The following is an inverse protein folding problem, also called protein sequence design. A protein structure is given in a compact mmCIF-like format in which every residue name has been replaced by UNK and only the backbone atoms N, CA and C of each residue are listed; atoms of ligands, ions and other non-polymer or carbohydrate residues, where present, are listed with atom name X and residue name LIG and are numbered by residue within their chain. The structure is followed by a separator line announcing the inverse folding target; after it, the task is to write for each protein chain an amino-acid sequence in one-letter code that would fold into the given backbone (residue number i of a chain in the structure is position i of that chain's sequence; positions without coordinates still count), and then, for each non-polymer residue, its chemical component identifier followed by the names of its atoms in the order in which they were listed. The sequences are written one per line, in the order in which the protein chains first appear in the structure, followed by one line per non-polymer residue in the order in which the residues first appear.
data_IF_224454286018
#
_entry.id   IF_224454286018
#
_cell.length_a   1.000
_cell.length_b   1.000
_cell.length_c   1.000
_cell.angle_alpha   90.00
_cell.angle_beta   90.00
_cell.angle_gamma   90.00
#
_symmetry.space_group_name_H-M   'P 1'
#
loop_
_entity.id
_entity.type
_entity.pdbx_description
1 polymer ?
#
# COMPACT_ATOMS: atom_id res chain seq x y z
N UNK A 1 23.97 23.99 0.79
CA UNK A 1 22.89 23.51 1.22
C UNK A 1 21.24 22.45 -0.03
N UNK A 2 21.85 22.99 -1.46
CA UNK A 2 21.10 22.69 -2.25
C UNK A 2 21.33 21.25 -2.83
N UNK A 3 22.41 20.31 -2.52
CA UNK A 3 22.39 19.16 -3.50
C UNK A 3 21.27 17.59 -2.67
N UNK A 4 21.07 17.88 -1.78
CA UNK A 4 20.44 16.93 -0.75
C UNK A 4 18.92 17.25 -0.59
N UNK A 5 18.35 18.52 -0.93
CA UNK A 5 17.05 19.01 -0.94
C UNK A 5 16.71 18.16 -2.42
N UNK A 6 17.47 18.57 -3.59
CA UNK A 6 17.58 18.03 -4.93
C UNK A 6 17.46 15.89 -5.19
N UNK A 7 18.05 15.69 -4.07
CA UNK A 7 18.15 14.01 -4.20
C UNK A 7 16.79 13.47 -3.41
N UNK A 8 16.43 14.33 -2.30
CA UNK A 8 15.29 14.01 -1.49
C UNK A 8 13.61 14.06 -2.55
N UNK A 9 14.02 15.23 -3.51
CA UNK A 9 13.12 15.88 -4.39
C UNK A 9 12.71 14.59 -5.43
N UNK A 10 14.11 14.34 -6.05
CA UNK A 10 14.01 13.34 -7.21
C UNK A 10 13.73 11.81 -6.63
N UNK A 11 13.76 11.56 -5.40
CA UNK A 11 13.48 10.34 -4.90
C UNK A 11 11.97 9.93 -4.56
N UNK A 12 11.35 11.13 -3.91
CA UNK A 12 10.07 11.86 -3.90
C UNK A 12 9.37 11.54 -5.04
N UNK A 13 9.76 12.39 -6.12
CA UNK A 13 8.84 11.98 -7.37
C UNK A 13 9.19 10.77 -8.03
N UNK A 14 10.42 10.31 -8.29
CA UNK A 14 10.51 8.75 -8.50
C UNK A 14 9.26 7.95 -7.84
N UNK A 15 8.92 8.14 -6.36
CA UNK A 15 7.98 7.34 -5.91
C UNK A 15 6.64 7.44 -5.93
N UNK A 16 6.02 8.86 -5.80
CA UNK A 16 5.09 8.76 -6.09
C UNK A 16 4.55 10.16 -6.91
N UNK A 17 5.13 10.40 -8.29
CA UNK A 17 4.86 11.32 -9.15
C UNK A 17 5.24 12.65 -9.04
N UNK A 18 4.90 13.72 -9.69
CA UNK A 18 4.70 15.21 -9.58
C UNK A 18 3.36 15.43 -9.19
N UNK A 19 3.69 14.99 -7.69
CA UNK A 19 2.74 15.71 -6.96
C UNK A 19 2.52 17.06 -6.47
N UNK A 20 1.69 17.87 -6.34
CA UNK A 20 1.45 18.95 -5.71
C UNK A 20 1.59 19.41 -4.18
N UNK A 21 1.60 20.84 -3.62
CA UNK A 21 2.47 20.72 -2.31
C UNK A 21 1.33 19.94 -1.43
N UNK A 22 0.00 20.69 -1.84
CA UNK A 22 -1.36 20.27 -1.05
C UNK A 22 -1.40 18.25 -1.04
N UNK A 23 -1.03 18.38 -2.11
CA UNK A 23 -1.23 16.22 -2.10
C UNK A 23 0.28 15.82 -1.69
N UNK A 24 1.19 15.91 -1.69
CA UNK A 24 2.30 15.79 -0.83
C UNK A 24 2.01 15.87 0.48
N UNK A 25 1.33 16.88 0.96
CA UNK A 25 1.08 17.03 2.60
C UNK A 25 0.24 16.09 2.65
N UNK A 26 -0.59 15.80 2.43
CA UNK A 26 -1.87 14.65 2.69
C UNK A 26 -0.89 13.78 2.50
N UNK A 27 -0.49 12.89 2.12
CA UNK A 27 0.34 11.96 1.59
C UNK A 27 1.53 11.70 2.40
N UNK A 28 2.21 12.62 2.90
CA UNK A 28 3.28 12.65 4.31
C UNK A 28 2.60 12.81 5.37
N UNK A 29 1.01 13.37 5.33
CA UNK A 29 0.60 13.80 6.67
C UNK A 29 -0.11 12.48 7.40
N UNK A 30 -0.90 11.97 6.26
CA UNK A 30 -1.09 10.68 6.60
C UNK A 30 -0.78 9.57 6.98
N UNK A 31 0.17 9.10 6.20
CA UNK A 31 1.14 8.54 6.40
C UNK A 31 2.21 8.71 7.92
N UNK A 32 3.03 10.10 8.31
CA UNK A 32 3.34 10.37 9.61
C UNK A 32 2.55 10.21 10.91
N UNK A 33 1.16 10.15 10.64
CA UNK A 33 0.23 10.52 11.59
C UNK A 33 -0.25 8.86 12.11
N UNK A 34 -0.37 8.28 11.23
CA UNK A 34 -0.64 6.78 11.06
C UNK A 34 0.41 6.20 11.72
N UNK A 35 1.48 6.34 11.19
CA UNK A 35 2.81 5.66 11.45
C UNK A 35 3.32 6.04 12.77
N UNK A 36 2.94 7.22 13.87
CA UNK A 36 3.37 7.61 14.96
C UNK A 36 2.52 6.95 15.74
N UNK A 37 1.16 6.78 15.35
CA UNK A 37 -0.03 6.53 16.30
C UNK A 37 -0.03 4.75 16.66
N UNK A 38 0.07 3.99 14.97
CA UNK A 38 0.97 2.64 15.22
C UNK A 38 1.88 2.27 16.26
N UNK A 39 3.38 3.33 15.69
CA UNK A 39 4.03 2.89 16.27
C UNK A 39 4.43 2.93 18.09
N UNK A 40 3.50 3.99 18.78
CA UNK A 40 3.03 4.44 20.24
C UNK A 40 2.20 3.50 20.27
N UNK A 41 1.11 2.71 19.87
CA UNK A 41 0.24 2.11 20.29
C UNK A 41 1.28 0.24 20.66
N UNK A 42 2.07 -0.01 19.42
CA UNK A 42 2.83 -1.22 19.44
C UNK A 42 3.46 -1.04 20.72
N UNK A 43 4.49 0.07 20.85
CA UNK A 43 5.36 0.09 21.50
C UNK A 43 5.31 -0.09 22.66
N UNK A 44 3.80 0.46 23.37
CA UNK A 44 3.42 -0.56 24.69
C UNK A 44 3.46 -1.56 25.08
N UNK A 45 3.04 -2.13 23.95
CA UNK A 45 2.28 -3.83 23.84
C UNK A 45 3.56 -4.67 23.58
N UNK A 46 4.03 -4.54 22.70
CA UNK A 46 5.35 -5.53 21.89
C UNK A 46 6.79 -4.91 22.08
N UNK A 47 6.56 -3.68 22.40
CA UNK A 47 8.35 -2.84 22.64
C UNK A 47 8.97 -2.45 21.11
N UNK A 48 9.96 -1.73 21.60
CA UNK A 48 10.63 -0.54 20.73
C UNK A 48 10.68 -1.32 19.39
N UNK A 49 11.57 -2.25 19.05
CA UNK A 49 11.87 -3.42 17.90
C UNK A 49 10.13 -3.58 16.89
N UNK A 50 9.41 -3.88 17.34
CA UNK A 50 7.91 -3.87 16.60
C UNK A 50 7.67 -2.74 16.76
N UNK A 51 7.88 -1.77 17.60
CA UNK A 51 7.01 -0.66 17.19
C UNK A 51 8.01 0.28 16.34
N UNK A 52 9.36 0.26 15.94
CA UNK A 52 9.97 0.85 14.73
C UNK A 52 9.64 0.14 13.42
N UNK A 53 9.52 -1.57 13.00
CA UNK A 53 8.84 -2.32 12.36
C UNK A 53 7.28 -1.45 11.93
N UNK A 54 6.68 -2.27 12.66
CA UNK A 54 5.20 -1.39 12.16
C UNK A 54 4.58 0.28 12.13
N UNK A 55 5.46 0.63 12.42
CA UNK A 55 5.42 2.03 12.39
C UNK A 55 5.56 2.30 11.22
N UNK A 56 7.21 1.51 10.63
CA UNK A 56 7.50 1.76 8.62
C UNK A 56 6.34 1.37 8.27
N UNK A 57 6.00 0.04 8.43
CA UNK A 57 4.77 -0.64 7.71
C UNK A 57 3.86 0.17 7.75
N UNK A 58 3.12 1.00 8.30
CA UNK A 58 2.35 2.09 8.28
C UNK A 58 2.27 3.35 7.67
N UNK A 59 3.44 3.50 7.60
CA UNK A 59 3.85 5.01 6.84
C UNK A 59 3.98 4.78 5.30
N UNK A 60 4.29 3.05 5.07
CA UNK A 60 4.18 2.88 3.55
C UNK A 60 3.14 2.70 3.02
N UNK A 61 2.13 1.71 4.06
CA UNK A 61 0.60 1.46 3.32
C UNK A 61 -0.19 2.40 3.22
N UNK A 62 -0.20 3.54 4.51
CA UNK A 62 -1.13 4.24 4.75
C UNK A 62 -1.06 5.42 3.50
N UNK A 63 0.48 5.77 3.08
CA UNK A 63 1.24 7.13 2.36
C UNK A 63 0.95 6.52 0.84
N UNK A 64 1.31 5.12 0.62
CA UNK A 64 0.71 4.63 -0.83
C UNK A 64 -0.67 4.26 -0.86
N UNK A 65 -1.67 4.65 0.36
CA UNK A 65 -2.98 4.25 -0.39
C UNK A 65 -3.53 5.95 -0.69
N UNK A 66 -2.86 6.75 -0.22
CA UNK A 66 -3.34 8.18 -0.31
C UNK A 66 -2.56 8.31 -1.73
N UNK A 67 -1.76 7.83 -2.21
CA UNK A 67 -0.65 7.84 -3.37
C UNK A 67 -1.30 8.05 -4.45
N UNK A 68 -1.78 6.05 -3.95
CA UNK A 68 -2.53 5.33 -5.57
C UNK A 68 -3.89 6.07 -6.26
N UNK A 69 -4.43 6.99 -5.22
CA UNK A 69 -5.68 7.84 -5.44
C UNK A 69 -5.57 9.04 -6.50
N UNK A 70 -4.28 9.48 -6.33
CA UNK A 70 -3.77 10.53 -7.29
C UNK A 70 -3.84 10.27 -8.63
N UNK A 71 -4.15 11.36 -9.15
CA UNK A 71 -3.75 10.96 -11.25
C UNK A 71 -2.56 11.25 -11.00
N UNK A 72 -1.82 12.18 -10.61
CA UNK A 72 0.14 12.16 -10.91
C UNK A 72 0.59 10.89 -10.75
N UNK A 73 0.14 10.49 -9.09
CA UNK A 73 0.41 8.70 -9.27
C UNK A 73 0.32 7.83 -10.38
N UNK A 74 -0.73 7.35 -10.97
CA UNK A 74 -1.49 6.54 -11.57
C UNK A 74 -1.02 6.61 -12.59
N UNK A 75 -0.58 8.30 -13.49
CA UNK A 75 0.36 8.60 -14.38
C UNK A 75 1.34 8.03 -14.32
N UNK A 76 2.52 8.41 -13.68
CA UNK A 76 3.80 8.05 -13.07
C UNK A 76 4.28 6.46 -13.66
N UNK A 77 2.77 5.77 -13.21
CA UNK A 77 2.65 4.02 -13.01
C UNK A 77 2.37 3.35 -14.46
N UNK A 78 1.74 4.46 -14.82
CA UNK A 78 1.16 3.85 -16.57
C UNK A 78 1.90 3.42 -17.56
N UNK A 79 3.24 3.78 -17.45
CA UNK A 79 4.50 2.61 -18.76
C UNK A 79 4.82 1.65 -18.26
N UNK A 80 4.29 1.14 -17.02
CA UNK A 80 4.88 0.02 -16.30
C UNK A 80 4.75 -0.93 -17.28
N UNK A 81 5.12 -1.94 -17.32
CA UNK A 81 4.82 -3.05 -17.84
C UNK A 81 4.25 -3.99 -17.06
N UNK A 82 2.96 -4.96 -17.34
CA UNK A 82 2.50 -6.01 -16.87
C UNK A 82 3.58 -7.00 -15.58
N UNK A 83 5.04 -7.12 -16.10
CA UNK A 83 5.74 -7.67 -15.62
C UNK A 83 6.12 -6.79 -14.42
N UNK A 84 6.02 -5.51 -14.81
CA UNK A 84 6.65 -4.47 -13.45
C UNK A 84 5.55 -4.21 -12.54
N UNK A 85 3.96 -4.68 -12.96
CA UNK A 85 3.15 -4.59 -11.95
C UNK A 85 3.03 -5.09 -10.87
N UNK A 86 3.10 -6.73 -12.06
CA UNK A 86 3.55 -8.11 -11.26
C UNK A 86 4.75 -8.18 -9.86
N UNK A 87 5.61 -7.32 -10.55
CA UNK A 87 6.77 -7.09 -9.68
C UNK A 87 6.97 -6.46 -8.36
N UNK A 88 6.24 -5.36 -8.52
CA UNK A 88 5.64 -4.41 -7.42
C UNK A 88 4.36 -4.75 -6.52
N UNK A 89 3.33 -5.74 -7.00
CA UNK A 89 2.57 -6.44 -6.05
C UNK A 89 3.07 -7.29 -5.57
N UNK A 90 4.53 -7.96 -5.73
CA UNK A 90 5.02 -9.05 -5.37
C UNK A 90 5.90 -8.42 -4.26
N UNK A 91 6.94 -7.36 -4.79
CA UNK A 91 8.04 -6.55 -3.64
C UNK A 91 6.78 -5.75 -2.37
N UNK A 92 5.49 -6.25 -2.11
CA UNK A 92 4.98 -5.38 -1.18
C UNK A 92 4.86 -6.46 -0.33
N UNK A 93 6.12 -6.81 0.48
CA UNK A 93 5.94 -7.66 2.03
C UNK A 93 5.57 -7.09 3.01
N UNK A 94 4.85 -6.19 2.99
CA UNK A 94 5.08 -5.22 4.49
C UNK A 94 4.07 -6.12 5.33
N UNK A 95 3.23 -6.85 4.57
CA UNK A 95 1.65 -7.60 5.50
C UNK A 95 2.76 -8.85 6.54
N UNK A 96 3.76 -9.22 5.96
CA UNK A 96 4.63 -10.54 6.20
C UNK A 96 5.54 -10.27 7.33
N UNK A 97 5.46 -8.65 7.55
CA UNK A 97 6.07 -7.54 9.00
C UNK A 97 5.39 -8.09 10.16
N UNK A 98 3.99 -8.52 10.07
CA UNK A 98 3.15 -8.53 11.22
C UNK A 98 3.92 -10.17 11.90
N UNK A 99 3.41 -11.15 11.49
CA UNK A 99 3.97 -11.94 12.01
C UNK A 99 4.91 -12.24 13.36
N UNK A 100 6.32 -11.63 12.79
CA UNK A 100 7.43 -11.70 13.96
C UNK A 100 7.53 -10.16 14.62
N UNK A 101 6.50 -9.42 14.35
CA UNK A 101 6.15 -8.61 15.68
C UNK A 101 5.20 -9.05 16.26
N UNK A 102 4.78 -10.16 16.81
CA UNK A 102 3.78 -10.39 17.39
C UNK A 102 2.10 -10.47 16.89
N UNK A 103 1.97 -10.02 16.07
CA UNK A 103 0.43 -9.60 15.32
C UNK A 103 0.31 -10.69 14.24
N UNK A 104 -0.85 -11.30 14.29
CA UNK A 104 -1.37 -11.92 13.07
C UNK A 104 -0.62 -13.23 13.05
N UNK A 105 -0.66 -13.96 11.89
CA UNK A 105 -0.17 -15.26 11.76
C UNK A 105 0.46 -15.01 10.47
N UNK A 106 1.30 -16.18 9.96
CA UNK A 106 1.89 -16.33 8.63
C UNK A 106 0.86 -16.56 7.77
N UNK A 107 -0.30 -17.60 7.61
CA UNK A 107 -0.78 -18.35 6.93
C UNK A 107 -2.03 -17.21 6.57
N UNK A 108 -2.17 -15.86 7.62
CA UNK A 108 -3.23 -14.70 7.19
C UNK A 108 -1.84 -13.94 6.24
N UNK A 109 -0.91 -13.47 6.63
CA UNK A 109 0.19 -12.62 5.62
C UNK A 109 0.30 -13.32 4.60
N UNK A 110 0.77 -14.54 4.26
CA UNK A 110 1.03 -15.04 2.97
C UNK A 110 -0.20 -14.81 2.53
N UNK A 111 -1.42 -15.05 2.65
CA UNK A 111 -2.83 -15.04 1.89
C UNK A 111 -3.24 -13.58 1.45
N UNK A 112 -3.02 -12.77 2.43
CA UNK A 112 -2.84 -11.36 2.03
C UNK A 112 -2.06 -10.87 0.78
N UNK A 113 -0.55 -11.24 0.77
CA UNK A 113 0.15 -11.33 0.22
C UNK A 113 -0.02 -11.87 -1.65
N UNK A 114 -0.52 -13.29 -1.44
CA UNK A 114 -0.66 -13.93 -2.63
C UNK A 114 -1.93 -13.44 -3.13
N UNK A 115 -2.81 -13.09 -2.29
CA UNK A 115 -4.03 -12.47 -2.83
C UNK A 115 -4.35 -11.08 -3.48
N UNK A 116 -3.12 -10.20 -2.98
CA UNK A 116 -2.92 -8.80 -3.67
C UNK A 116 -2.18 -9.55 -5.29
N UNK A 117 -1.10 -10.35 -5.38
CA UNK A 117 -0.54 -10.61 -6.55
C UNK A 117 -1.64 -11.37 -6.96
N UNK A 118 -2.03 -12.48 -6.65
CA UNK A 118 -3.36 -12.98 -7.32
C UNK A 118 -4.32 -11.72 -8.23
N UNK A 119 -4.97 -10.79 -7.27
CA UNK A 119 -5.71 -9.88 -7.88
C UNK A 119 -5.26 -8.95 -9.41
N UNK A 120 -4.05 -8.69 -8.83
CA UNK A 120 -2.90 -7.51 -9.98
C UNK A 120 -3.27 -8.77 -11.12
N UNK A 121 -2.91 -9.78 -11.28
CA UNK A 121 -3.04 -10.66 -12.33
C UNK A 121 -3.94 -10.75 -13.33
N UNK A 122 -5.12 -10.93 -12.49
CA UNK A 122 -6.05 -10.96 -12.95
C UNK A 122 -7.11 -10.04 -13.39
N UNK A 123 -6.78 -8.79 -12.77
CA UNK A 123 -7.42 -7.44 -12.85
C UNK A 123 -6.63 -7.05 -14.23
N UNK A 124 -5.52 -6.97 -14.25
CA UNK A 124 -4.42 -6.56 -15.17
C UNK A 124 -5.13 -7.78 -16.51
N UNK A 125 -4.73 -8.98 -17.16
CA UNK A 125 -4.82 -9.29 -17.76
C UNK A 125 -6.13 -10.12 -18.35
N UNK A 126 -7.24 -9.92 -17.56
CA UNK A 126 -8.44 -9.96 -17.38
C UNK A 126 -9.54 -9.28 -17.86
N UNK A 127 -9.57 -8.07 -16.92
CA UNK A 127 -10.34 -6.97 -16.72
C UNK A 127 -10.13 -6.25 -17.82
N UNK A 128 -10.86 -5.75 -18.76
CA UNK A 128 -10.57 -4.59 -19.43
C UNK A 128 -10.81 -3.03 -19.07
N UNK A 129 -9.65 -1.95 -19.12
CA UNK A 129 -9.20 -1.53 -18.65
C UNK A 129 -10.41 -0.48 -18.39
N UNK A 130 -11.40 0.05 -19.02
CA UNK A 130 -12.71 1.07 -18.59
C UNK A 130 -13.60 0.50 -17.42
N UNK A 131 -13.04 -0.76 -16.92
CA UNK A 131 -13.82 -1.67 -15.87
C UNK A 131 -13.14 -2.00 -14.54
N UNK A 132 -11.97 -1.69 -14.63
CA UNK A 132 -10.78 -2.42 -14.03
C UNK A 132 -10.80 -1.58 -13.11
N UNK A 133 -10.53 -0.17 -12.93
CA UNK A 133 -11.03 0.24 -11.77
C UNK A 133 -12.35 -0.15 -10.70
N UNK A 134 -13.44 -0.16 -11.70
CA UNK A 134 -14.49 -0.25 -10.82
C UNK A 134 -14.63 -1.74 -10.00
N UNK A 135 -14.12 -3.07 -11.58
CA UNK A 135 -13.87 -4.18 -10.32
C UNK A 135 -12.76 -4.40 -9.36
N UNK A 136 -11.22 -3.41 -9.18
CA UNK A 136 -10.74 -3.48 -8.91
C UNK A 136 -10.93 -2.98 -6.88
N UNK A 137 -12.19 -1.94 -7.14
CA UNK A 137 -12.63 -1.14 -6.11
C UNK A 137 -13.76 -1.86 -5.54
N UNK A 138 -14.11 -2.96 -6.29
CA UNK A 138 -15.15 -4.14 -5.43
C UNK A 138 -14.20 -4.76 -5.15
N UNK A 139 -14.19 -5.54 -5.27
CA UNK A 139 -12.96 -7.04 -5.29
C UNK A 139 -12.10 -6.51 -3.83
N UNK A 140 -11.32 -4.82 -3.72
CA UNK A 140 -10.61 -4.73 -2.73
C UNK A 140 -11.57 -4.11 -1.23
N UNK A 141 -12.83 -3.61 -2.13
CA UNK A 141 -13.96 -3.94 -0.65
C UNK A 141 -14.23 -5.24 0.22
N UNK A 142 -14.29 -5.99 -0.67
CA UNK A 142 -14.89 -7.10 -0.50
C UNK A 142 -13.64 -8.13 0.33
N UNK A 143 -12.43 -8.20 0.00
CA UNK A 143 -10.90 -8.33 0.50
C UNK A 143 -10.94 -7.24 1.92
N UNK A 144 -11.24 -6.24 2.03
CA UNK A 144 -11.51 -5.83 3.29
C UNK A 144 -12.29 -5.90 4.08
N UNK A 145 -13.85 -5.95 3.57
CA UNK A 145 -14.74 -6.18 4.76
C UNK A 145 -14.36 -8.28 4.96
N UNK A 146 -13.87 -8.96 3.72
CA UNK A 146 -13.65 -10.13 4.86
C UNK A 146 -12.34 -10.45 5.73
N UNK A 147 -11.25 -9.26 5.50
CA UNK A 147 -10.07 -9.18 6.48
C UNK A 147 -11.02 -8.63 7.90
N UNK A 148 -11.63 -7.60 7.88
CA UNK A 148 -12.21 -7.07 9.33
C UNK A 148 -13.04 -8.01 9.69
N UNK A 149 -13.40 -8.90 9.58
CA UNK A 149 -14.87 -10.13 9.84
C UNK A 149 -13.75 -11.23 10.06
N UNK A 150 -12.68 -11.68 10.18
CA UNK A 150 -11.69 -12.36 10.45
C UNK A 150 -10.48 -11.99 11.41
N UNK A 151 -10.27 -11.18 10.84
CA UNK A 151 -8.69 -10.37 11.82
C UNK A 151 -9.65 -9.96 13.23
N UNK A 152 -8.50 -10.42 14.46
CA UNK A 152 -9.19 -10.35 15.37
C UNK A 152 -7.59 -9.56 16.01
N UNK A 153 -6.46 -9.39 15.54
CA UNK A 153 -5.24 -8.41 16.04
C UNK A 153 -5.54 -7.45 16.01
N UNK A 154 -4.79 -6.57 16.79
CA UNK A 154 -4.42 -4.89 16.99
C UNK A 154 -4.69 -4.40 15.72
N UNK A 155 -3.34 -5.33 14.98
CA UNK A 155 -3.24 -4.52 13.33
C UNK A 155 -4.52 -4.51 12.23
N UNK A 156 -5.82 -5.46 12.59
CA UNK A 156 -6.77 -5.79 11.83
C UNK A 156 -7.17 -4.95 10.86
N UNK A 157 -6.75 -3.70 10.78
CA UNK A 157 -6.90 -1.98 10.06
C UNK A 157 -6.20 -2.26 8.93
N UNK A 158 -4.66 -2.54 8.77
CA UNK A 158 -3.68 -3.08 7.98
C UNK A 158 -4.63 -3.90 6.89
N UNK A 159 -5.10 -4.87 6.71
CA UNK A 159 -6.10 -5.75 5.64
C UNK A 159 -6.66 -5.00 5.09
N UNK A 160 -7.72 -4.03 5.30
CA UNK A 160 -8.14 -3.02 4.57
C UNK A 160 -7.48 -2.28 3.69
N UNK A 161 -6.32 -1.34 4.45
CA UNK A 161 -5.61 -0.72 3.84
C UNK A 161 -4.78 -0.88 2.73
N UNK A 162 -4.30 -2.26 3.01
CA UNK A 162 -3.61 -3.27 1.98
C UNK A 162 -4.09 -2.84 0.78
N UNK A 163 -5.38 -3.76 1.16
CA UNK A 163 -6.42 -4.21 -0.15
C UNK A 163 -6.28 -2.71 -0.77
N UNK A 164 -6.88 -1.38 -0.20
CA UNK A 164 -7.13 -0.05 -1.11
C UNK A 164 -6.31 0.54 -1.40
N UNK A 165 -4.87 -0.16 -0.92
CA UNK A 165 -3.29 0.76 -1.90
C UNK A 165 -2.89 -0.70 -3.02
N UNK A 166 -3.26 -1.24 -3.15
CA UNK A 166 -3.01 -2.65 -3.68
C UNK A 166 -3.66 -3.24 -4.90
N UNK A 167 -5.00 -3.54 -4.40
CA UNK A 167 -5.72 -3.95 -5.59
C UNK A 167 -6.81 -3.07 -5.80
N UNK A 168 -7.52 -1.93 -5.28
CA UNK A 168 -8.48 -0.81 -5.61
C UNK A 168 -7.13 0.32 -6.31
N UNK A 169 -5.87 0.47 -5.64
CA UNK A 169 -4.71 1.58 -6.20
C UNK A 169 -4.08 1.23 -7.66
N UNK A 170 -3.32 -0.03 -7.38
CA UNK A 170 -2.17 -0.34 -8.17
C UNK A 170 -2.34 -1.33 -8.84
N UNK A 171 -3.22 -1.94 -8.77
CA UNK A 171 -4.13 -3.33 -9.23
C UNK A 171 -5.07 -2.60 -10.46
N UNK A 172 -5.31 -1.46 -10.02
CA UNK A 172 -6.45 -0.72 -11.38
C UNK A 172 -5.73 0.28 -12.37
N UNK A 173 -4.46 0.24 -12.71
CA UNK A 173 -3.51 0.88 -13.07
C UNK A 173 -3.81 1.06 -14.71
N UNK A 174 -4.19 2.33 -15.38
CA UNK A 174 -4.52 2.12 -16.84
C UNK A 174 -3.27 1.49 -17.62
N UNK A 175 -3.75 0.78 -19.08
CA UNK A 175 -3.12 0.27 -19.73
C UNK A 175 -1.44 1.44 -20.34
N UNK A 176 -0.62 0.88 -20.35
CA UNK A 176 0.53 1.43 -21.12
C UNK A 176 0.26 2.20 -22.57
N UNK A 177 0.40 3.82 -22.73
CA UNK A 177 0.36 3.99 -23.99
C UNK A 177 1.29 3.97 -25.06
#
# INVERSE_FOLDING_TARGET
MTERGDVAARVWRGLVGPLGRAESAAVLGVAAVTGLAVARKTGTRRGPGAALLLGAVAVDVTGGMVAFQLPATRERYRSSSLADRLGLAAAHVQCLALPPAGEGTWSRALARWAGVVGATAVLQAAVPERRRRAAGTALGAVLAAADLATDRSAQRWLGPVWHLKLVAGHATLPDPR
#
